data_IF_326820333260
#
_entry.id   IF_326820333260
#
_cell.length_a   1.000
_cell.length_b   1.000
_cell.length_c   1.000
_cell.angle_alpha   90.00
_cell.angle_beta   90.00
_cell.angle_gamma   90.00
#
_symmetry.space_group_name_H-M   'P 1'
#
loop_
_entity.id
_entity.type
_entity.pdbx_description
1 polymer ?
#
# COMPACT_ATOMS: atom_id res chain seq x y z
N UNK A 1 24.52 13.93 -28.19
CA UNK A 1 24.36 13.48 -27.07
C UNK A 1 23.51 12.73 -26.53
N UNK A 2 24.03 11.57 -25.73
CA UNK A 2 23.19 10.38 -25.64
C UNK A 2 22.08 11.13 -24.08
N UNK A 3 20.81 11.56 -24.65
CA UNK A 3 20.23 11.04 -23.45
C UNK A 3 20.01 10.23 -22.45
N UNK A 4 20.35 10.39 -21.22
CA UNK A 4 20.22 9.44 -19.69
C UNK A 4 18.78 9.28 -20.05
N UNK A 5 18.26 8.05 -20.42
CA UNK A 5 16.56 8.09 -20.11
C UNK A 5 16.74 7.84 -18.72
N UNK A 6 15.97 8.38 -18.02
CA UNK A 6 15.66 8.55 -16.70
C UNK A 6 15.02 6.99 -15.91
N UNK A 7 15.76 6.41 -15.49
CA UNK A 7 15.52 4.81 -14.77
C UNK A 7 14.80 4.64 -13.75
N UNK A 8 14.01 5.54 -14.03
CA UNK A 8 12.45 6.07 -12.93
C UNK A 8 11.11 5.83 -14.11
N UNK A 9 10.81 5.13 -14.19
CA UNK A 9 9.43 5.16 -14.84
C UNK A 9 8.60 5.91 -13.89
N UNK A 10 7.89 6.44 -14.58
CA UNK A 10 7.03 7.65 -13.93
C UNK A 10 5.86 6.72 -13.08
N UNK A 11 5.26 7.62 -12.06
CA UNK A 11 4.60 7.80 -10.81
C UNK A 11 3.73 6.33 -11.29
N UNK A 12 3.26 6.40 -12.23
CA UNK A 12 2.15 5.04 -12.71
C UNK A 12 2.73 3.90 -12.71
N UNK A 13 3.71 3.67 -13.26
CA UNK A 13 4.43 2.30 -13.56
C UNK A 13 5.01 2.10 -12.04
N UNK A 14 5.36 2.52 -10.87
CA UNK A 14 5.64 2.28 -9.41
C UNK A 14 3.76 1.56 -8.87
N UNK A 15 2.77 2.26 -9.22
CA UNK A 15 1.63 1.33 -8.87
C UNK A 15 1.26 0.18 -9.32
N UNK A 16 1.47 -0.13 -10.55
CA UNK A 16 1.32 -1.44 -10.64
C UNK A 16 2.12 -2.15 -10.49
N UNK A 17 4.11 -1.53 -9.88
CA UNK A 17 4.52 -2.62 -9.66
C UNK A 17 4.13 -3.73 -8.30
N UNK A 18 5.10 -4.32 -7.95
CA UNK A 18 4.71 -4.98 -6.76
C UNK A 18 4.64 -4.47 -5.29
N UNK A 19 3.98 -4.59 -4.52
CA UNK A 19 3.58 -4.29 -2.87
C UNK A 19 5.14 -3.98 -2.41
N UNK A 20 5.60 -2.88 -1.97
CA UNK A 20 6.90 -2.87 -1.01
C UNK A 20 7.07 -3.72 -0.11
N UNK A 21 8.60 -4.19 0.70
CA UNK A 21 8.30 -4.37 1.89
C UNK A 21 7.50 -4.18 3.18
N UNK A 22 7.69 -2.12 3.31
CA UNK A 22 7.13 -1.38 4.02
C UNK A 22 5.82 -1.34 4.05
N UNK A 23 5.21 -1.13 2.57
CA UNK A 23 3.51 -1.62 2.24
C UNK A 23 2.89 -2.80 3.08
N UNK A 24 3.32 -4.08 2.71
CA UNK A 24 3.28 -5.41 3.35
C UNK A 24 3.36 -5.10 4.91
N UNK A 25 4.17 -4.56 5.56
CA UNK A 25 4.27 -4.85 7.33
C UNK A 25 3.79 -3.68 7.22
N UNK A 26 3.09 -2.89 7.01
CA UNK A 26 2.10 -1.81 7.44
C UNK A 26 0.39 -2.04 7.36
N UNK A 27 0.33 -2.61 6.21
CA UNK A 27 -1.00 -3.24 5.70
C UNK A 27 -1.70 -4.31 6.44
N UNK A 28 -0.41 -5.48 6.48
CA UNK A 28 -0.57 -6.67 7.96
C UNK A 28 -0.78 -6.49 9.16
N UNK A 29 0.25 -5.12 9.84
CA UNK A 29 -0.55 -4.78 11.19
C UNK A 29 -1.23 -4.12 11.02
N UNK A 30 -1.81 -3.11 10.03
CA UNK A 30 -3.36 -2.47 10.08
C UNK A 30 -4.44 -4.03 9.98
N UNK A 31 -4.63 -4.40 9.37
CA UNK A 31 -5.40 -5.63 9.42
C UNK A 31 -5.68 -6.44 10.33
N UNK A 32 -4.66 -6.36 11.40
CA UNK A 32 -4.63 -7.30 12.53
C UNK A 32 -5.40 -6.18 13.77
N UNK A 33 -4.78 -4.68 13.41
CA UNK A 33 -5.67 -3.87 14.10
C UNK A 33 -7.07 -3.69 14.39
N UNK A 34 -7.57 -3.53 12.58
CA UNK A 34 -9.14 -3.54 12.66
C UNK A 34 -9.35 -4.69 12.54
N UNK A 35 -9.09 -6.26 13.07
CA UNK A 35 -9.70 -7.57 13.03
C UNK A 35 -10.19 -7.68 11.73
N UNK A 36 -9.19 -7.48 10.25
CA UNK A 36 -10.22 -7.64 8.90
C UNK A 36 -8.95 -8.37 8.60
N UNK A 37 -8.20 -9.78 8.96
CA UNK A 37 -6.67 -10.16 8.21
C UNK A 37 -6.92 -10.30 6.79
N UNK A 38 -8.12 -10.46 6.12
CA UNK A 38 -7.95 -10.99 4.82
C UNK A 38 -7.82 -9.53 4.25
N UNK A 39 -7.55 -8.87 4.63
CA UNK A 39 -7.18 -7.02 4.40
C UNK A 39 -5.89 -7.46 3.24
N UNK A 40 -4.94 -8.11 4.26
CA UNK A 40 -3.63 -8.41 3.46
C UNK A 40 -3.62 -9.62 2.58
N UNK A 41 -2.28 -9.41 1.42
CA UNK A 41 -2.14 -10.38 0.36
C UNK A 41 -1.31 -10.19 0.08
N UNK A 42 -0.20 -11.04 -0.20
CA UNK A 42 1.24 -11.41 -0.42
C UNK A 42 1.79 -11.13 -1.64
N UNK A 43 0.51 -10.69 -2.81
CA UNK A 43 0.82 -10.45 -4.25
C UNK A 43 0.23 -9.15 -4.66
N UNK A 44 -0.53 -8.32 -3.65
CA UNK A 44 -0.82 -7.09 -4.23
C UNK A 44 0.42 -6.08 -5.04
N UNK A 45 -0.39 -5.21 -5.75
CA UNK A 45 0.66 -4.17 -5.93
C UNK A 45 0.56 -3.27 -5.29
N UNK A 46 1.80 -2.10 -5.79
CA UNK A 46 2.14 -0.70 -4.48
C UNK A 46 0.52 0.08 -4.74
N UNK A 47 -0.15 0.37 -5.63
CA UNK A 47 -1.02 1.21 -5.85
C UNK A 47 -1.91 0.15 -4.82
N UNK A 48 -2.16 -1.16 -5.01
CA UNK A 48 -3.42 -1.40 -4.07
C UNK A 48 -3.10 -1.48 -2.66
N UNK A 49 -1.85 -1.54 -2.05
CA UNK A 49 -1.66 -1.87 -1.03
C UNK A 49 -1.62 -0.71 -0.56
N UNK A 50 -1.30 0.80 -1.10
CA UNK A 50 -1.65 1.74 -0.65
C UNK A 50 -3.12 2.33 -0.25
N UNK A 51 -3.92 1.70 -1.30
CA UNK A 51 -5.88 2.28 -1.06
C UNK A 51 -6.38 1.32 0.16
N UNK A 52 -5.48 -0.25 0.42
CA UNK A 52 -6.21 -0.76 1.77
C UNK A 52 -5.53 0.05 2.53
N UNK A 53 -4.18 0.56 2.72
CA UNK A 53 -3.65 1.00 4.19
C UNK A 53 -4.42 2.21 4.12
N UNK A 54 -5.08 3.12 3.60
CA UNK A 54 -5.78 4.46 3.82
C UNK A 54 -6.81 4.26 4.03
N UNK A 55 -7.77 3.20 3.46
CA UNK A 55 -8.66 2.57 4.17
C UNK A 55 -9.15 2.16 5.27
N UNK A 56 -7.89 1.36 5.72
CA UNK A 56 -7.87 0.82 7.43
C UNK A 56 -7.65 1.92 8.33
N UNK A 57 -6.70 2.76 7.74
CA UNK A 57 -6.42 3.85 8.73
C UNK A 57 -7.64 4.96 9.09
N UNK A 58 -8.39 5.35 8.10
CA UNK A 58 -9.54 6.01 8.18
C UNK A 58 -10.76 5.15 9.23
N UNK A 59 -11.02 3.84 8.40
CA UNK A 59 -11.75 2.94 9.43
C UNK A 59 -11.33 2.88 11.24
N UNK A 60 -9.97 2.76 11.29
CA UNK A 60 -9.80 2.84 12.58
C UNK A 60 -9.78 4.08 13.21
N UNK A 61 -9.24 4.86 12.45
CA UNK A 61 -9.49 6.93 13.11
C UNK A 61 -11.00 7.02 13.70
N UNK A 62 -11.78 6.42 12.70
CA UNK A 62 -13.23 6.43 12.55
C UNK A 62 -13.84 5.91 14.15
N UNK A 63 -13.35 4.39 14.34
CA UNK A 63 -13.68 3.34 15.47
C UNK A 63 -13.02 4.02 16.51
N UNK A 64 -11.74 4.81 16.45
CA UNK A 64 -11.63 5.86 17.95
C UNK A 64 -12.28 7.21 18.53
N UNK A 65 -13.19 7.49 17.38
CA UNK A 65 -13.68 8.84 17.20
C UNK A 65 -14.96 8.62 18.57
N UNK A 66 -15.13 7.11 19.25
CA UNK A 66 -16.55 6.99 19.86
C UNK A 66 -16.31 6.70 20.90
#
# INVERSE_FOLDING_TARGET
MKAMVTKYGGVAGRLDGPMTRAQALRLKSLAEEAYQPKQYAPNLSSGEAARRIDALKTEIALADSF
#
